data_IF_329871373781
#
_entry.id   IF_329871373781
#
_cell.length_a   1.000
_cell.length_b   1.000
_cell.length_c   1.000
_cell.angle_alpha   90.00
_cell.angle_beta   90.00
_cell.angle_gamma   90.00
#
_symmetry.space_group_name_H-M   'P 1'
#
loop_
_entity.id
_entity.type
_entity.pdbx_description
1 polymer ?
#
# COMPACT_ATOMS: atom_id res chain seq x y z
N UNK A 1 9.52 22.34 26.22
CA UNK A 1 8.89 21.35 26.62
C UNK A 1 9.27 20.10 26.69
N UNK A 2 10.11 19.87 26.54
CA UNK A 2 10.88 18.12 27.02
C UNK A 2 9.71 17.70 26.50
N UNK A 3 9.84 16.75 25.39
CA UNK A 3 8.94 15.64 24.73
C UNK A 3 9.08 14.39 26.02
N UNK A 4 7.64 14.64 26.89
CA UNK A 4 7.77 12.93 27.40
C UNK A 4 7.78 11.97 26.76
N UNK A 5 8.94 11.74 27.88
CA UNK A 5 9.79 10.63 27.48
C UNK A 5 8.77 8.95 27.78
N UNK A 6 7.66 8.99 26.36
CA UNK A 6 6.32 8.16 25.67
C UNK A 6 7.00 6.80 26.05
N UNK A 7 8.43 6.87 25.09
CA UNK A 7 9.12 5.27 24.65
C UNK A 7 9.62 4.91 26.08
N UNK A 8 10.20 5.32 26.63
CA UNK A 8 10.37 4.96 28.31
C UNK A 8 9.76 4.49 28.86
N UNK A 9 8.45 5.04 29.00
CA UNK A 9 6.80 4.52 29.78
C UNK A 9 6.86 3.27 29.00
N UNK A 10 6.64 3.31 27.34
CA UNK A 10 6.51 2.23 27.18
C UNK A 10 6.94 0.82 27.27
N UNK A 11 8.20 1.17 27.25
CA UNK A 11 9.33 0.33 27.53
C UNK A 11 8.89 -0.63 29.15
N UNK A 12 8.98 0.77 30.26
CA UNK A 12 8.33 0.13 31.05
C UNK A 12 7.02 -0.84 31.38
N UNK A 13 6.22 -0.26 30.42
CA UNK A 13 4.36 -1.21 30.30
C UNK A 13 4.71 -2.32 29.59
N UNK A 14 5.34 -2.34 28.76
CA UNK A 14 6.16 -3.96 27.77
C UNK A 14 6.52 -4.71 29.12
N UNK A 15 7.31 -4.71 30.32
CA UNK A 15 8.00 -5.08 30.88
C UNK A 15 6.97 -5.51 31.78
N UNK A 16 5.95 -4.70 32.18
CA UNK A 16 4.85 -5.00 33.26
C UNK A 16 3.71 -5.85 32.63
N UNK A 17 3.30 -5.80 31.51
CA UNK A 17 2.18 -6.50 30.86
C UNK A 17 2.74 -8.12 30.56
N UNK A 18 3.76 -7.90 30.26
CA UNK A 18 4.89 -9.66 29.53
C UNK A 18 5.17 -10.35 31.17
N UNK A 19 5.22 -9.67 32.00
CA UNK A 19 5.55 -10.38 33.45
C UNK A 19 4.46 -10.34 34.04
N UNK A 20 3.46 -9.52 34.69
CA UNK A 20 1.99 -9.71 35.22
C UNK A 20 1.14 -10.00 34.50
N UNK A 21 0.91 -9.62 33.15
CA UNK A 21 -0.12 -10.27 32.32
C UNK A 21 -0.22 -11.45 32.65
N UNK A 22 0.91 -12.24 31.83
CA UNK A 22 0.50 -13.73 31.60
C UNK A 22 0.41 -14.35 33.12
N UNK A 23 1.16 -14.25 34.07
CA UNK A 23 1.22 -14.80 34.98
C UNK A 23 0.19 -14.50 36.34
N UNK A 24 -0.44 -13.72 35.81
CA UNK A 24 -2.11 -13.46 36.89
C UNK A 24 -3.34 -13.98 35.76
N UNK A 25 -3.19 -14.11 34.55
CA UNK A 25 -4.33 -14.96 34.30
C UNK A 25 -4.27 -15.92 34.00
N UNK A 26 -3.03 -16.91 34.51
CA UNK A 26 -3.14 -17.96 34.52
C UNK A 26 -3.26 -18.56 35.65
N UNK A 27 -2.74 -17.79 37.27
CA UNK A 27 -3.21 -18.05 38.50
C UNK A 27 -4.89 -18.14 38.21
N UNK A 28 -5.60 -16.79 37.27
CA UNK A 28 -7.03 -16.64 37.73
C UNK A 28 -7.93 -17.73 36.83
N UNK A 29 -6.82 -18.41 35.76
CA UNK A 29 -7.94 -19.10 35.30
C UNK A 29 -7.43 -20.98 36.07
N UNK A 30 -7.02 -20.75 37.22
CA UNK A 30 -6.72 -21.75 38.58
C UNK A 30 -7.77 -21.45 38.86
N UNK A 31 -8.42 -20.72 39.48
CA UNK A 31 -8.91 -20.41 40.26
C UNK A 31 -10.90 -20.14 40.12
N UNK A 32 -10.57 -19.69 39.33
CA UNK A 32 -12.36 -19.82 38.59
C UNK A 32 -12.44 -20.85 37.09
N UNK A 33 -12.99 -21.76 37.18
CA UNK A 33 -13.72 -23.05 36.43
C UNK A 33 -14.32 -22.16 35.11
N UNK A 34 -15.33 -21.18 35.28
CA UNK A 34 -15.71 -20.49 34.10
C UNK A 34 -15.07 -19.73 33.41
N UNK A 35 -14.11 -18.79 33.95
CA UNK A 35 -12.86 -17.91 33.08
C UNK A 35 -12.08 -19.03 32.17
N UNK A 36 -11.87 -19.70 33.26
CA UNK A 36 -10.98 -21.33 32.81
C UNK A 36 -11.72 -21.79 31.21
N UNK A 37 -12.49 -21.95 30.99
CA UNK A 37 -13.94 -22.68 30.07
C UNK A 37 -14.12 -21.07 29.17
N UNK A 38 -14.15 -19.62 29.50
CA UNK A 38 -14.32 -18.96 28.47
C UNK A 38 -12.74 -18.58 27.94
N UNK A 39 -12.07 -18.52 28.54
CA UNK A 39 -10.44 -18.47 28.07
C UNK A 39 -10.08 -19.22 26.91
N UNK A 40 -10.43 -20.71 27.35
CA UNK A 40 -10.34 -21.50 26.56
C UNK A 40 -11.11 -21.73 25.44
N UNK A 41 -12.02 -21.44 25.14
CA UNK A 41 -13.31 -20.99 24.17
C UNK A 41 -12.49 -20.10 23.41
N UNK A 42 -12.38 -19.05 23.76
CA UNK A 42 -11.22 -17.95 22.79
C UNK A 42 -10.02 -18.35 22.55
N UNK A 43 -9.20 -18.99 23.03
CA UNK A 43 -7.63 -19.49 22.88
C UNK A 43 -7.86 -20.89 21.99
N UNK A 44 -9.19 -21.41 22.09
CA UNK A 44 -9.57 -22.44 20.59
C UNK A 44 -9.79 -21.69 19.45
N UNK A 45 -10.79 -20.20 19.51
CA UNK A 45 -11.15 -19.92 18.26
C UNK A 45 -9.98 -19.03 17.80
N UNK A 46 -8.92 -18.42 18.66
CA UNK A 46 -7.34 -17.77 18.19
C UNK A 46 -6.77 -18.91 17.40
N UNK A 47 -6.64 -20.17 17.80
CA UNK A 47 -6.35 -21.38 17.26
C UNK A 47 -6.51 -21.52 15.88
N UNK A 48 -8.19 -21.80 15.91
CA UNK A 48 -8.54 -22.27 14.93
C UNK A 48 -8.43 -20.92 13.80
N UNK A 49 -8.31 -19.80 14.15
CA UNK A 49 -8.23 -19.09 13.17
C UNK A 49 -6.69 -18.81 12.80
N UNK A 50 -5.84 -18.87 13.46
CA UNK A 50 -4.47 -19.08 13.18
C UNK A 50 -3.61 -19.95 12.14
N UNK A 51 -4.50 -21.11 12.53
CA UNK A 51 -4.91 -22.17 11.52
C UNK A 51 -5.18 -22.24 10.05
N UNK A 52 -6.14 -21.69 9.91
CA UNK A 52 -7.04 -20.93 8.78
C UNK A 52 -6.02 -20.24 8.21
N UNK A 53 -5.89 -18.58 8.86
CA UNK A 53 -4.74 -18.15 8.07
C UNK A 53 -3.52 -18.79 7.64
N UNK A 54 -3.01 -19.66 8.39
CA UNK A 54 -1.61 -20.47 7.26
C UNK A 54 -1.95 -21.28 6.69
N UNK A 55 -2.95 -21.81 6.71
CA UNK A 55 -3.54 -22.99 5.29
C UNK A 55 -4.10 -21.81 3.95
N UNK A 56 -4.64 -20.56 4.48
CA UNK A 56 -4.48 -19.82 3.56
C UNK A 56 -3.63 -19.36 2.97
N UNK A 57 -2.47 -18.93 3.86
CA UNK A 57 -1.24 -18.47 3.15
C UNK A 57 -0.50 -19.61 2.32
N UNK A 58 -0.48 -21.12 3.14
CA UNK A 58 0.28 -21.86 2.46
C UNK A 58 -0.72 -22.63 0.85
N UNK A 59 -1.64 -21.74 0.84
CA UNK A 59 -2.56 -22.45 -0.53
C UNK A 59 -1.84 -20.99 -1.23
N UNK A 60 -0.75 -21.27 -1.96
CA UNK A 60 -0.09 -20.88 -3.87
C UNK A 60 -1.12 -21.17 -4.58
N UNK A 61 -1.98 -20.39 -4.73
CA UNK A 61 -2.98 -20.88 -6.16
C UNK A 61 -2.11 -21.02 -7.37
N UNK A 62 -0.42 -20.43 -7.63
CA UNK A 62 0.05 -21.19 -8.55
C UNK A 62 0.86 -22.71 -8.45
N UNK A 63 1.24 -22.90 -7.13
CA UNK A 63 1.62 -24.37 -6.56
C UNK A 63 0.75 -25.20 -7.19
N UNK A 64 -0.28 -25.07 -6.70
CA UNK A 64 -1.94 -25.68 -6.44
C UNK A 64 -2.11 -25.80 -8.52
N UNK A 65 -1.87 -24.66 -9.20
CA UNK A 65 -1.41 -24.86 -10.34
C UNK A 65 -0.68 -25.92 -11.14
N UNK A 66 0.57 -25.58 -10.91
CA UNK A 66 1.76 -26.13 -11.05
C UNK A 66 1.77 -27.54 -11.01
N UNK A 67 1.46 -28.10 -9.72
CA UNK A 67 1.37 -29.17 -9.27
C UNK A 67 -0.09 -30.03 -10.32
N UNK A 68 -0.92 -28.94 -10.47
CA UNK A 68 -1.86 -29.62 -11.57
C UNK A 68 -1.06 -29.70 -13.30
N UNK A 69 -0.55 -29.11 -13.39
CA UNK A 69 -0.11 -29.09 -14.64
C UNK A 69 1.23 -30.13 -14.67
N UNK A 70 1.52 -30.65 -13.92
CA UNK A 70 2.33 -31.10 -14.00
C UNK A 70 2.06 -32.88 -13.42
N UNK A 71 0.86 -33.48 -12.79
CA UNK A 71 -0.10 -34.53 -12.77
C UNK A 71 -1.26 -34.60 -14.00
N UNK A 72 -1.31 -33.33 -14.80
CA UNK A 72 -1.35 -33.58 -16.11
C UNK A 72 -0.87 -33.48 -17.05
N UNK A 73 0.01 -33.88 -17.02
CA UNK A 73 1.60 -33.98 -17.60
C UNK A 73 1.68 -35.25 -17.71
N UNK A 74 1.39 -35.75 -19.18
CA UNK A 74 1.05 -37.02 -19.58
C UNK A 74 2.34 -38.08 -19.19
N UNK A 75 2.10 -39.27 -18.14
CA UNK A 75 2.86 -40.21 -18.67
C UNK A 75 2.09 -41.48 -19.26
N UNK A 76 2.78 -40.98 -20.73
CA UNK A 76 2.03 -42.08 -21.77
C UNK A 76 0.96 -43.06 -21.77
N UNK A 77 -0.03 -42.22 -22.73
CA UNK A 77 -1.31 -42.99 -22.43
C UNK A 77 -1.15 -44.48 -23.15
N UNK A 78 -1.93 -45.81 -22.32
CA UNK A 78 -1.75 -47.28 -23.31
C UNK A 78 -3.55 -46.57 -24.22
N UNK A 79 -3.41 -47.20 -25.42
CA UNK A 79 -4.24 -47.09 -26.32
C UNK A 79 -5.46 -47.15 -26.03
N UNK A 80 -6.18 -47.72 -24.87
CA UNK A 80 -7.84 -47.56 -24.22
C UNK A 80 -7.86 -45.91 -23.86
N UNK A 81 -7.09 -45.31 -22.99
CA UNK A 81 -7.02 -44.13 -22.81
C UNK A 81 -7.41 -43.10 -24.46
N UNK A 82 -6.67 -43.34 -25.30
CA UNK A 82 -7.38 -42.43 -26.70
C UNK A 82 -8.43 -43.15 -27.19
N UNK A 83 -9.04 -44.34 -27.11
CA UNK A 83 -10.22 -45.18 -27.71
C UNK A 83 -11.23 -44.01 -26.76
N UNK A 84 -11.15 -44.43 -25.37
CA UNK A 84 -12.19 -43.04 -24.69
C UNK A 84 -12.15 -42.04 -24.42
N UNK A 85 -11.01 -41.63 -25.22
CA UNK A 85 -11.15 -40.00 -25.21
C UNK A 85 -11.81 -39.48 -26.60
N UNK A 86 -11.44 -40.38 -27.72
CA UNK A 86 -11.88 -40.39 -29.20
C UNK A 86 -13.75 -40.42 -28.65
N UNK A 87 -14.35 -41.58 -28.24
CA UNK A 87 -15.72 -42.00 -27.71
C UNK A 87 -16.14 -40.42 -26.68
N UNK A 88 -15.02 -39.81 -26.19
CA UNK A 88 -15.85 -38.87 -25.08
C UNK A 88 -15.88 -37.45 -25.93
N UNK A 89 -15.31 -37.45 -27.27
CA UNK A 89 -15.47 -36.30 -28.43
C UNK A 89 -16.54 -36.58 -28.79
N UNK A 90 -16.74 -37.86 -29.52
CA UNK A 90 -18.17 -37.98 -29.81
C UNK A 90 -19.37 -37.69 -29.48
N UNK A 91 -19.45 -37.99 -28.29
CA UNK A 91 -20.36 -37.72 -26.71
C UNK A 91 -20.41 -36.70 -26.60
N UNK A 92 -19.40 -35.41 -26.73
CA UNK A 92 -19.68 -33.80 -26.58
C UNK A 92 -20.13 -33.18 -27.87
N UNK A 93 -20.05 -33.73 -28.97
CA UNK A 93 -20.74 -33.21 -30.12
C UNK A 93 -22.31 -32.94 -30.53
N UNK A 94 -22.54 -34.03 -29.82
CA UNK A 94 -23.98 -34.18 -29.54
C UNK A 94 -25.03 -33.40 -28.66
N UNK A 95 -24.33 -33.01 -27.89
CA UNK A 95 -24.76 -32.26 -26.51
C UNK A 95 -24.11 -31.61 -26.08
N UNK A 96 -23.78 -30.24 -26.18
CA UNK A 96 -23.36 -28.79 -26.07
C UNK A 96 -23.20 -28.89 -24.41
N UNK A 97 -24.33 -28.97 -24.22
CA UNK A 97 -24.71 -29.00 -22.61
C UNK A 97 -24.21 -29.90 -21.54
N UNK A 98 -23.45 -31.17 -21.83
CA UNK A 98 -23.04 -31.68 -21.04
C UNK A 98 -21.73 -32.05 -21.04
N UNK A 99 -20.92 -31.46 -22.01
CA UNK A 99 -19.42 -31.35 -22.08
C UNK A 99 -19.24 -29.57 -21.30
N UNK A 100 -20.05 -29.01 -21.27
CA UNK A 100 -19.97 -27.56 -20.61
C UNK A 100 -19.97 -27.71 -18.99
N UNK A 101 -20.47 -28.82 -18.58
CA UNK A 101 -20.45 -29.22 -17.20
C UNK A 101 -19.47 -29.93 -16.65
N UNK A 102 -18.35 -30.32 -17.26
CA UNK A 102 -17.39 -30.89 -16.69
C UNK A 102 -16.01 -30.39 -16.38
N UNK A 103 -15.63 -29.07 -16.96
CA UNK A 103 -14.63 -28.10 -16.96
C UNK A 103 -14.17 -27.67 -15.60
N UNK A 104 -15.77 -27.34 -15.22
CA UNK A 104 -15.84 -26.24 -13.92
C UNK A 104 -16.53 -26.31 -12.38
N UNK A 105 -15.76 -27.06 -11.88
CA UNK A 105 -15.90 -27.62 -10.77
C UNK A 105 -14.81 -27.92 -9.89
N UNK A 106 -13.57 -26.94 -9.92
CA UNK A 106 -13.19 -26.90 -8.80
C UNK A 106 -13.47 -26.56 -7.39
N UNK A 107 -14.19 -27.26 -6.27
CA UNK A 107 -14.98 -26.75 -5.63
C UNK A 107 -14.45 -25.77 -4.62
N UNK A 108 -14.31 -24.25 -4.85
CA UNK A 108 -13.62 -23.19 -4.14
C UNK A 108 -14.44 -23.80 -2.12
N UNK A 109 -13.37 -24.94 -1.95
CA UNK A 109 -13.41 -24.84 -0.14
C UNK A 109 -13.01 -24.21 0.30
N UNK A 110 -13.93 -23.22 1.10
CA UNK A 110 -14.00 -22.38 2.17
C UNK A 110 -12.92 -22.57 2.92
N UNK A 111 -12.14 -22.32 3.04
CA UNK A 111 -11.01 -22.31 4.26
C UNK A 111 -11.84 -22.02 5.58
N UNK A 112 -12.39 -21.19 5.66
CA UNK A 112 -13.38 -20.45 6.87
C UNK A 112 -13.99 -21.27 7.04
N UNK A 113 -14.76 -22.99 6.38
CA UNK A 113 -15.82 -23.57 7.26
C UNK A 113 -15.08 -24.97 7.46
N UNK A 114 -13.61 -24.70 7.49
CA UNK A 114 -12.81 -26.35 7.89
C UNK A 114 -12.48 -25.62 9.20
N UNK A 115 -12.74 -26.93 10.31
CA UNK A 115 -12.61 -27.63 11.76
C UNK A 115 -11.07 -28.08 11.96
N UNK A 116 -10.49 -27.34 12.48
CA UNK A 116 -9.46 -28.04 12.68
C UNK A 116 -9.56 -28.62 14.44
N UNK A 117 -8.52 -29.96 14.59
CA UNK A 117 -8.30 -30.46 16.35
C UNK A 117 -8.10 -29.33 16.93
N UNK A 118 -9.00 -29.57 18.18
CA UNK A 118 -9.08 -28.80 19.22
C UNK A 118 -7.60 -28.74 19.92
N UNK A 119 -6.99 -27.30 20.65
CA UNK A 119 -5.83 -28.36 21.31
C UNK A 119 -6.42 -28.00 22.93
N UNK A 120 -5.41 -28.86 23.93
CA UNK A 120 -5.01 -28.80 24.99
C UNK A 120 -6.38 -27.91 25.75
N UNK A 121 -6.93 -27.74 26.65
CA UNK A 121 -7.95 -26.80 27.39
C UNK A 121 -6.81 -25.14 27.87
N UNK A 122 -5.28 -26.21 28.82
CA UNK A 122 -4.72 -25.59 29.32
C UNK A 122 -3.56 -24.85 28.49
N UNK A 123 -2.91 -25.12 27.77
CA UNK A 123 -2.14 -24.64 25.97
C UNK A 123 -3.32 -23.24 25.37
N UNK A 124 -4.76 -23.88 25.56
CA UNK A 124 -5.74 -22.65 24.72
C UNK A 124 -5.53 -21.60 25.54
N UNK A 125 -6.09 -21.71 26.77
CA UNK A 125 -6.08 -20.25 27.85
C UNK A 125 -4.75 -19.79 28.04
N UNK A 126 -3.55 -20.60 27.78
CA UNK A 126 -2.20 -19.61 27.79
C UNK A 126 -1.72 -19.07 26.13
N UNK A 127 -2.63 -19.49 25.34
CA UNK A 127 -2.39 -18.79 24.35
C UNK A 127 -3.28 -17.24 24.19
N UNK A 128 -4.55 -17.58 24.93
CA UNK A 128 -5.77 -16.52 25.12
C UNK A 128 -5.09 -15.45 26.05
N UNK A 129 -3.85 -15.84 26.88
CA UNK A 129 -3.48 -14.57 28.07
C UNK A 129 -2.20 -13.90 27.03
N UNK A 130 -1.65 -14.63 26.49
CA UNK A 130 -0.26 -14.12 25.88
C UNK A 130 -0.94 -13.20 24.54
N UNK A 131 -1.76 -13.24 23.64
CA UNK A 131 -2.74 -12.14 22.29
C UNK A 131 -3.66 -11.36 23.60
N UNK A 132 -3.78 -11.64 24.40
CA UNK A 132 -4.24 -10.29 25.08
C UNK A 132 -3.52 -9.52 25.67
N UNK A 133 -2.79 -9.86 25.85
CA UNK A 133 -1.49 -9.25 26.61
C UNK A 133 -1.13 -8.31 25.52
N UNK A 134 -0.82 -8.87 24.46
CA UNK A 134 0.14 -8.27 23.33
C UNK A 134 -1.30 -7.23 22.03
N UNK A 135 -2.35 -7.79 22.27
CA UNK A 135 -3.82 -6.70 22.23
C UNK A 135 -3.38 -5.75 23.33
N UNK A 136 -3.21 -5.83 24.58
CA UNK A 136 -3.16 -4.67 24.91
C UNK A 136 -1.81 -3.49 24.93
N UNK A 137 -0.85 -4.16 24.52
CA UNK A 137 0.23 -3.32 24.31
C UNK A 137 -0.18 -2.35 23.43
N UNK A 138 -0.55 -3.33 22.41
CA UNK A 138 -0.70 -2.50 20.92
C UNK A 138 -1.61 -1.62 21.07
N UNK A 139 -2.82 -1.76 21.93
CA UNK A 139 -3.82 -1.05 21.84
C UNK A 139 -3.26 0.64 22.60
N UNK A 140 -2.94 0.02 23.58
CA UNK A 140 -1.97 1.85 24.19
C UNK A 140 -1.13 1.90 23.63
N UNK A 141 0.29 1.43 22.48
CA UNK A 141 0.81 2.11 21.47
C UNK A 141 0.09 2.52 20.20
N UNK A 142 -0.84 2.09 19.99
CA UNK A 142 -1.67 2.47 19.06
C UNK A 142 -2.54 3.66 19.19
N UNK A 143 -2.92 3.78 20.52
CA UNK A 143 -3.81 5.28 21.24
C UNK A 143 -2.40 6.67 21.53
N UNK A 144 -2.07 5.77 21.56
CA UNK A 144 -0.51 6.80 22.10
C UNK A 144 0.18 7.67 20.41
N UNK A 145 -0.13 6.69 19.24
CA UNK A 145 0.61 7.13 18.21
C UNK A 145 -0.77 8.03 17.81
N UNK A 146 -2.12 7.43 17.63
CA UNK A 146 -3.61 8.30 17.04
C UNK A 146 -3.54 9.24 18.75
N UNK A 147 -3.58 9.43 19.61
CA UNK A 147 -3.54 11.03 20.87
C UNK A 147 -2.14 11.78 19.88
N UNK A 148 -0.95 11.73 19.18
CA UNK A 148 0.03 12.20 19.23
C UNK A 148 -0.12 13.01 18.10
N UNK A 149 -0.93 11.77 16.78
CA UNK A 149 -1.30 12.46 15.26
C UNK A 149 -2.45 13.32 15.54
N UNK A 150 -3.47 12.96 16.48
CA UNK A 150 -4.60 14.06 16.53
C UNK A 150 -3.71 15.00 16.46
N UNK A 151 -3.24 15.43 18.11
CA UNK A 151 -3.05 16.31 18.88
C UNK A 151 -1.88 17.28 17.66
N UNK A 152 -0.68 16.25 16.96
CA UNK A 152 0.08 17.43 15.77
C UNK A 152 -0.61 17.85 14.73
N UNK A 153 -1.30 16.98 14.27
CA UNK A 153 -2.69 17.08 13.11
C UNK A 153 -3.22 18.84 13.89
N UNK A 154 -3.45 19.21 14.98
CA UNK A 154 -3.50 20.63 15.63
C UNK A 154 -3.23 21.34 15.01
N UNK A 155 -1.69 21.35 14.95
CA UNK A 155 -0.50 22.36 14.45
C UNK A 155 -0.59 22.10 12.84
N UNK A 156 -0.31 23.62 12.86
CA UNK A 156 0.08 24.22 11.26
C UNK A 156 1.25 23.48 10.67
N UNK A 157 1.74 22.89 9.78
CA UNK A 157 2.37 21.98 9.45
C UNK A 157 3.52 23.18 9.54
N UNK A 158 4.56 23.45 10.39
CA UNK A 158 5.47 24.41 9.55
C UNK A 158 6.06 24.47 8.57
N UNK A 159 6.69 23.38 8.03
CA UNK A 159 6.74 22.96 6.47
C UNK A 159 5.87 23.37 5.45
N UNK A 160 4.44 23.12 6.10
CA UNK A 160 3.30 23.84 4.43
C UNK A 160 3.59 25.01 4.76
N UNK A 161 3.56 26.14 6.22
CA UNK A 161 3.75 27.30 5.96
C UNK A 161 5.50 27.77 5.03
N UNK A 162 6.37 27.23 5.55
CA UNK A 162 7.76 27.71 4.40
C UNK A 162 7.23 27.04 3.09
N UNK A 163 5.91 25.88 2.76
CA UNK A 163 6.19 25.64 0.63
C UNK A 163 5.79 26.38 0.51
N UNK A 164 4.50 27.02 1.11
CA UNK A 164 3.65 28.22 0.74
C UNK A 164 4.38 29.44 0.72
N UNK A 165 5.11 29.78 1.43
CA UNK A 165 5.96 31.11 1.51
C UNK A 165 7.22 31.16 0.03
N UNK A 166 7.34 29.76 -0.07
CA UNK A 166 8.73 29.65 -1.25
C UNK A 166 7.94 29.86 -2.66
N UNK A 167 6.56 29.22 -2.66
CA UNK A 167 5.86 29.10 -3.92
C UNK A 167 5.32 30.78 -3.75
N UNK A 168 4.68 31.69 -3.15
CA UNK A 168 5.03 33.24 -2.87
C UNK A 168 6.13 33.55 -3.65
N UNK A 169 7.60 33.24 -3.23
CA UNK A 169 8.36 34.12 -3.79
C UNK A 169 8.73 33.59 -5.06
N UNK A 170 8.17 32.44 -5.17
CA UNK A 170 8.82 31.85 -6.64
C UNK A 170 7.79 32.48 -7.77
N UNK A 171 6.23 32.69 -7.31
CA UNK A 171 5.66 33.76 -8.14
C UNK A 171 5.95 35.24 -7.83
N UNK A 172 6.84 35.50 -7.24
CA UNK A 172 7.15 37.13 -7.08
C UNK A 172 8.12 36.69 -8.11
N UNK A 173 9.18 36.04 -8.06
CA UNK A 173 10.44 36.45 -9.31
C UNK A 173 9.74 36.17 -10.11
N UNK A 174 8.86 35.16 -10.71
CA UNK A 174 8.33 34.66 -12.27
C UNK A 174 7.70 36.56 -12.48
N UNK A 175 6.53 36.86 -11.92
CA UNK A 175 6.58 38.24 -12.38
C UNK A 175 7.50 39.36 -12.26
N UNK A 176 8.69 39.21 -12.18
CA UNK A 176 10.23 40.10 -12.28
C UNK A 176 10.40 39.67 -13.35
N UNK A 177 10.64 38.49 -13.64
CA UNK A 177 11.51 38.34 -14.57
C UNK A 177 10.52 38.66 -15.89
N UNK A 178 8.66 38.34 -16.14
CA UNK A 178 8.34 38.74 -17.06
C UNK A 178 7.95 40.43 -17.50
N UNK A 179 8.09 41.23 -15.99
CA UNK A 179 8.55 42.65 -16.24
C UNK A 179 9.57 42.86 -16.70
N UNK A 180 10.45 42.46 -16.42
CA UNK A 180 11.85 42.35 -17.18
C UNK A 180 12.30 42.23 -18.79
N UNK A 181 11.43 41.32 -18.85
CA UNK A 181 11.42 40.68 -20.73
C UNK A 181 10.64 41.77 -21.57
N UNK A 182 9.52 42.36 -20.58
CA UNK A 182 8.81 43.46 -21.32
C UNK A 182 9.32 44.66 -21.48
N UNK A 183 10.03 44.93 -20.56
CA UNK A 183 11.22 46.18 -20.22
C UNK A 183 11.94 45.69 -21.30
N UNK A 184 12.92 44.78 -21.63
CA UNK A 184 13.71 44.28 -22.58
C UNK A 184 13.27 44.72 -24.10
N UNK A 185 11.93 44.20 -24.59
CA UNK A 185 11.40 44.01 -25.38
C UNK A 185 11.18 45.67 -25.66
N UNK A 186 10.56 46.44 -24.74
CA UNK A 186 10.10 47.96 -24.58
C UNK A 186 11.46 48.59 -25.66
N UNK A 187 12.92 48.34 -24.81
CA UNK A 187 13.95 49.19 -25.07
C UNK A 187 14.33 48.82 -26.76
N UNK A 188 14.53 47.42 -26.80
CA UNK A 188 14.58 46.47 -28.58
C UNK A 188 13.89 47.77 -29.38
N UNK A 189 12.59 47.51 -29.38
CA UNK A 189 11.44 48.16 -30.38
C UNK A 189 11.69 50.20 -30.04
N UNK A 190 12.34 50.67 -29.02
CA UNK A 190 12.68 51.79 -29.49
C UNK A 190 14.42 51.93 -29.92
N UNK A 191 15.35 51.06 -30.14
CA UNK A 191 16.07 50.60 -30.74
C UNK A 191 16.41 51.02 -32.25
N UNK A 192 15.11 50.30 -32.34
CA UNK A 192 14.92 49.71 -33.73
C UNK A 192 14.08 50.87 -34.53
N UNK A 193 13.44 51.48 -33.91
CA UNK A 193 12.63 53.11 -34.70
C UNK A 193 13.75 53.99 -34.34
N UNK A 194 14.67 53.80 -33.61
CA UNK A 194 15.53 55.28 -33.90
C UNK A 194 16.76 54.92 -34.62
N UNK A 195 17.02 53.59 -35.07
CA UNK A 195 17.68 53.09 -36.22
C UNK A 195 17.09 53.17 -37.76
N UNK A 196 15.51 53.26 -37.75
CA UNK A 196 14.38 53.07 -39.03
C UNK A 196 15.04 54.59 -39.08
N UNK A 197 14.68 55.75 -38.26
CA UNK A 197 14.52 57.06 -37.98
C UNK A 197 16.01 57.57 -38.96
N UNK A 198 17.04 57.23 -38.40
CA UNK A 198 18.42 57.33 -38.98
C UNK A 198 18.47 57.05 -40.23
N UNK A 199 17.87 55.58 -40.67
CA UNK A 199 17.83 55.33 -41.96
C UNK A 199 17.40 55.94 -43.06
N UNK A 200 16.36 56.61 -42.33
CA UNK A 200 15.31 57.32 -43.36
C UNK A 200 15.91 58.88 -43.66
N UNK A 201 16.61 59.07 -42.64
CA UNK A 201 17.84 60.69 -42.90
C UNK A 201 18.59 60.24 -44.07
N UNK A 202 18.37 61.11 -45.20
CA UNK A 202 19.64 60.34 -46.37
C UNK A 202 20.22 61.83 -46.71
N UNK A 203 21.74 61.63 -46.86
CA UNK A 203 22.36 62.73 -46.60
C UNK A 203 22.49 63.89 -48.21
N UNK A 204 22.05 65.29 -47.63
CA UNK A 204 22.11 66.37 -48.69
C UNK A 204 22.73 66.59 -49.76
N UNK A 205 24.13 66.14 -49.70
CA UNK A 205 24.89 66.29 -51.02
C UNK A 205 25.00 64.69 -51.99
N UNK A 206 24.88 63.76 -50.96
CA UNK A 206 24.91 62.35 -51.64
C UNK A 206 24.01 61.93 -51.47
N UNK A 207 22.90 61.98 -51.50
CA UNK A 207 21.14 61.26 -51.34
C UNK A 207 21.78 59.96 -50.80
N UNK A 208 22.61 59.29 -50.30
CA UNK A 208 22.71 57.71 -49.57
C UNK A 208 22.27 57.74 -48.49
N UNK A 209 22.00 56.63 -47.54
CA UNK A 209 21.49 56.57 -46.29
C UNK A 209 22.47 56.75 -45.57
N UNK A 210 22.43 57.32 -44.35
CA UNK A 210 23.30 57.62 -43.50
C UNK A 210 24.34 56.23 -42.92
N UNK A 211 23.10 55.10 -42.59
CA UNK A 211 23.59 53.98 -41.83
C UNK A 211 23.78 52.95 -43.55
N UNK A 212 24.34 51.84 -43.78
CA UNK A 212 24.19 50.75 -44.54
C UNK A 212 23.54 49.79 -43.50
N UNK A 213 22.84 49.49 -44.14
CA UNK A 213 21.99 47.60 -44.12
C UNK A 213 23.14 46.96 -43.39
N UNK A 214 23.29 46.27 -42.69
CA UNK A 214 24.21 45.38 -41.77
C UNK A 214 23.16 44.32 -42.25
N UNK A 215 24.29 43.71 -43.13
CA UNK A 215 23.70 42.29 -43.89
C UNK A 215 23.69 41.71 -42.52
N UNK A 216 22.41 40.78 -42.50
CA UNK A 216 22.28 39.73 -41.05
C UNK A 216 23.29 38.54 -41.95
N UNK A 217 24.54 38.31 -41.15
CA UNK A 217 24.84 37.04 -41.31
C UNK A 217 23.61 35.23 -40.69
#
# INVERSE_FOLDING_TARGET
MVPLPLFKLAALFVRHVSKYGANNIKAQAHDHPRFRAFAAKYGQSIHQLNMRMSVALLRNPEAERRAKEKAEAPTVKTEEQTKRDEERKEKAKTDPAAAAKKTTRIPFQNIWTRKFRPLPEAKAVDLFADVVGDAFILAVAGGLIVYEFWKSSSKPDANKERIEELNERFDKLEKREAELEAAEERQRQRQDSLEEALRALKDPKTKQPLLPALQSA
#
